data_IF_276290599904
#
_entry.id   IF_276290599904
#
_cell.length_a   1.000
_cell.length_b   1.000
_cell.length_c   1.000
_cell.angle_alpha   90.00
_cell.angle_beta   90.00
_cell.angle_gamma   90.00
#
_symmetry.space_group_name_H-M   'P 1'
#
loop_
_entity.id
_entity.type
_entity.pdbx_description
1 polymer ?
#
# COMPACT_ATOMS: atom_id res chain seq x y z
N UNK A 1 17.47 30.12 9.22
CA UNK A 1 16.79 30.77 10.22
C UNK A 1 15.25 30.71 10.31
N UNK A 2 14.74 30.13 9.36
CA UNK A 2 13.45 30.10 9.19
C UNK A 2 12.68 28.75 10.04
N UNK A 3 13.82 27.95 9.57
CA UNK A 3 13.54 26.44 10.33
C UNK A 3 13.37 26.19 11.59
N UNK A 4 14.09 27.09 12.69
CA UNK A 4 14.19 26.92 14.15
C UNK A 4 13.65 27.80 14.98
N UNK A 5 11.98 27.82 14.45
CA UNK A 5 10.87 28.26 15.18
C UNK A 5 9.43 27.90 15.16
N UNK A 6 9.52 27.01 14.45
CA UNK A 6 8.21 27.04 13.53
C UNK A 6 7.45 25.44 14.02
N UNK A 7 6.60 25.14 14.39
CA UNK A 7 5.76 23.86 14.23
C UNK A 7 5.72 22.73 13.57
N UNK A 8 5.26 21.46 13.71
CA UNK A 8 5.24 20.76 12.52
C UNK A 8 4.07 20.87 11.25
N UNK A 9 3.33 21.24 11.06
CA UNK A 9 2.24 21.69 10.67
C UNK A 9 1.91 23.39 9.78
N UNK A 10 2.55 23.71 10.02
CA UNK A 10 2.76 25.37 9.60
C UNK A 10 3.27 25.56 8.09
N UNK A 11 1.68 25.75 7.29
CA UNK A 11 2.55 26.46 5.22
C UNK A 11 3.43 27.39 5.24
N UNK A 12 4.83 26.75 5.10
CA UNK A 12 6.41 27.02 5.48
C UNK A 12 6.22 28.20 3.86
N UNK A 13 5.63 27.84 3.08
CA UNK A 13 5.53 29.18 1.64
C UNK A 13 5.18 30.24 2.30
N UNK A 14 3.42 30.26 2.47
CA UNK A 14 2.73 31.37 3.42
C UNK A 14 4.00 32.08 4.72
N UNK A 15 4.72 31.60 5.53
CA UNK A 15 5.32 32.27 6.36
C UNK A 15 6.79 32.51 5.52
N UNK A 16 7.31 31.82 4.24
CA UNK A 16 8.40 32.59 3.83
C UNK A 16 8.00 33.69 3.21
N UNK A 17 6.44 34.16 2.40
CA UNK A 17 5.92 35.14 1.56
C UNK A 17 5.60 36.48 2.47
N UNK A 18 5.21 36.10 3.76
CA UNK A 18 4.82 37.19 4.88
C UNK A 18 6.44 37.73 5.30
N UNK A 19 6.95 36.74 5.71
CA UNK A 19 8.93 36.97 5.89
C UNK A 19 9.44 38.63 4.99
N UNK A 20 9.06 37.82 3.55
CA UNK A 20 9.70 39.02 3.01
C UNK A 20 8.85 39.92 2.33
N UNK A 21 7.63 40.14 2.65
CA UNK A 21 6.84 41.38 2.42
C UNK A 21 6.83 42.34 3.35
N UNK A 22 7.42 41.46 4.76
CA UNK A 22 7.77 42.51 5.93
C UNK A 22 9.27 42.99 6.05
N UNK A 23 9.88 42.55 5.03
CA UNK A 23 11.83 43.20 5.11
C UNK A 23 11.57 44.26 3.97
N UNK A 24 12.42 44.78 4.79
CA UNK A 24 13.00 46.31 4.12
C UNK A 24 13.38 46.18 2.91
N UNK A 25 13.58 45.24 2.11
CA UNK A 25 13.93 44.78 0.88
C UNK A 25 13.32 45.33 -0.58
N UNK A 26 13.89 46.15 -1.51
CA UNK A 26 12.50 46.33 -2.75
C UNK A 26 12.01 45.15 -3.76
N UNK A 27 12.77 43.96 -3.27
CA UNK A 27 11.35 42.85 -3.45
C UNK A 27 10.20 42.86 -2.68
N UNK A 28 10.50 43.51 -1.54
CA UNK A 28 8.82 43.62 -0.39
C UNK A 28 7.77 43.82 -1.46
N UNK A 29 7.52 44.46 -2.29
CA UNK A 29 5.95 45.41 -2.95
C UNK A 29 5.81 44.28 -4.12
N UNK A 30 6.66 43.27 -4.44
CA UNK A 30 6.55 41.77 -5.71
C UNK A 30 5.48 40.99 -4.75
N UNK A 31 6.03 40.25 -3.36
CA UNK A 31 5.38 39.87 -2.40
C UNK A 31 4.21 40.48 -1.98
N UNK A 32 4.28 41.77 -1.85
CA UNK A 32 2.96 41.89 -1.18
C UNK A 32 1.85 41.74 -2.16
N UNK A 33 2.23 41.84 -3.36
CA UNK A 33 1.27 41.78 -4.62
C UNK A 33 0.98 40.17 -5.05
N UNK A 34 2.05 38.97 -4.47
CA UNK A 34 1.59 37.91 -4.40
C UNK A 34 0.79 37.34 -3.82
N UNK A 35 0.91 38.00 -2.33
CA UNK A 35 -0.34 38.19 -1.37
C UNK A 35 -1.41 37.74 -1.19
N UNK A 36 -1.66 39.24 -2.42
CA UNK A 36 -3.33 39.56 -2.78
C UNK A 36 -3.28 38.58 -3.63
N UNK A 37 -2.62 38.05 -4.80
CA UNK A 37 -3.05 37.35 -5.89
C UNK A 37 -3.47 35.69 -5.06
N UNK A 38 -2.74 35.10 -3.93
CA UNK A 38 -2.93 33.93 -3.29
C UNK A 38 -4.33 34.25 -2.15
N UNK A 39 -4.42 35.83 -1.92
CA UNK A 39 -5.85 35.39 -1.52
C UNK A 39 -6.95 35.79 -2.65
N UNK A 40 -6.25 36.02 -3.97
CA UNK A 40 -7.41 35.68 -4.91
C UNK A 40 -7.24 34.53 -5.18
N UNK A 41 -7.07 33.04 -4.74
CA UNK A 41 -7.34 32.10 -4.99
C UNK A 41 -5.62 31.19 -5.70
N UNK A 42 -4.72 32.23 -6.17
CA UNK A 42 -3.41 31.32 -6.75
C UNK A 42 -2.42 30.99 -5.60
N UNK A 43 -1.87 29.48 -6.34
CA UNK A 43 -1.09 29.03 -5.55
C UNK A 43 0.01 29.41 -5.44
N UNK A 44 0.69 29.96 -4.21
CA UNK A 44 1.77 30.56 -3.59
C UNK A 44 3.36 30.00 -4.28
N UNK A 45 3.46 28.86 -4.38
CA UNK A 45 4.85 28.33 -5.10
C UNK A 45 4.59 28.74 -6.65
N UNK A 46 3.35 28.64 -7.01
CA UNK A 46 3.42 29.34 -8.60
C UNK A 46 3.85 31.13 -8.76
N UNK A 47 3.35 31.49 -7.75
CA UNK A 47 3.52 32.79 -7.82
C UNK A 47 5.57 33.05 -7.90
N UNK A 48 5.65 32.38 -6.85
CA UNK A 48 7.24 32.04 -6.54
C UNK A 48 7.74 32.07 -7.39
N UNK A 49 7.61 30.53 -8.56
CA UNK A 49 8.31 30.15 -9.56
C UNK A 49 8.48 31.67 -10.66
N UNK A 50 7.72 32.26 -10.86
CA UNK A 50 7.81 33.43 -11.86
C UNK A 50 8.26 34.42 -11.64
N UNK A 51 8.81 34.48 -10.43
CA UNK A 51 9.68 35.48 -9.35
C UNK A 51 10.98 35.52 -10.43
N UNK A 52 11.40 36.43 -11.03
CA UNK A 52 12.63 36.93 -11.63
C UNK A 52 12.95 38.59 -10.79
N UNK A 53 14.20 38.31 -9.91
CA UNK A 53 14.59 39.18 -9.04
C UNK A 53 15.74 39.14 -10.01
N UNK A 54 16.39 40.74 -10.02
CA UNK A 54 17.56 41.55 -10.06
C UNK A 54 18.96 40.73 -10.13
N UNK A 55 18.85 39.99 -8.67
CA UNK A 55 20.11 39.34 -7.92
C UNK A 55 19.67 37.67 -8.40
N UNK A 56 20.88 37.54 -9.40
CA UNK A 56 20.69 35.80 -9.69
C UNK A 56 21.04 34.74 -8.80
N UNK A 57 21.95 35.26 -7.83
CA UNK A 57 22.01 34.45 -6.36
C UNK A 57 20.49 34.74 -5.55
N UNK A 58 19.50 35.30 -5.09
CA UNK A 58 18.58 35.54 -5.03
C UNK A 58 17.67 34.04 -5.43
N UNK A 59 17.73 34.75 -6.95
CA UNK A 59 16.80 33.53 -7.76
C UNK A 59 17.31 31.68 -7.58
N UNK A 60 18.45 31.99 -7.93
CA UNK A 60 19.24 30.66 -7.25
C UNK A 60 18.79 29.73 -5.91
N UNK A 61 18.72 30.88 -4.93
CA UNK A 61 18.50 30.64 -3.79
C UNK A 61 16.80 30.13 -3.65
N UNK A 62 16.00 30.84 -4.36
CA UNK A 62 14.59 30.39 -4.43
C UNK A 62 14.00 29.28 -5.29
N UNK A 63 14.54 28.98 -6.31
CA UNK A 63 14.89 27.58 -6.68
C UNK A 63 15.25 26.90 -6.16
N UNK A 64 16.33 26.51 -5.16
CA UNK A 64 16.65 25.60 -4.48
C UNK A 64 15.85 25.59 -3.05
N UNK A 65 14.55 26.31 -3.06
CA UNK A 65 13.88 26.16 -1.43
C UNK A 65 12.59 25.61 -2.08
N UNK A 66 12.21 26.10 -3.60
CA UNK A 66 11.09 25.19 -4.24
C UNK A 66 11.32 23.98 -4.94
N UNK A 67 12.63 23.43 -4.88
CA UNK A 67 12.80 21.86 -5.16
C UNK A 67 13.38 21.35 -4.06
N UNK A 68 13.32 21.78 -2.70
CA UNK A 68 13.85 20.89 -1.79
C UNK A 68 13.31 21.09 -0.57
N UNK A 69 12.35 22.21 -0.21
CA UNK A 69 11.31 22.96 0.95
C UNK A 69 10.41 22.63 0.95
N UNK A 70 9.45 23.18 -0.10
CA UNK A 70 8.32 23.04 -0.90
C UNK A 70 7.82 21.58 -0.75
N UNK A 71 7.25 21.30 -0.36
CA UNK A 71 6.29 19.87 -0.95
C UNK A 71 6.02 19.56 -2.01
N UNK A 72 6.63 18.71 -2.64
CA UNK A 72 5.95 17.87 -4.13
C UNK A 72 4.81 18.72 -4.35
N UNK A 73 4.53 19.46 -5.83
CA UNK A 73 3.52 19.65 -6.11
C UNK A 73 2.66 18.93 -6.71
N UNK A 74 1.62 18.96 -5.98
CA UNK A 74 -0.09 18.18 -6.78
C UNK A 74 -0.41 19.00 -7.03
N UNK A 75 -0.84 18.87 -8.03
CA UNK A 75 -2.33 19.26 -8.58
C UNK A 75 -2.70 20.94 -9.22
N UNK A 76 -2.95 21.01 -10.00
CA UNK A 76 -4.05 20.94 -10.85
C UNK A 76 -3.87 20.68 -12.60
N UNK A 77 -3.80 19.37 -13.35
CA UNK A 77 -5.26 18.99 -14.50
C UNK A 77 -5.43 18.14 -14.18
N UNK A 78 -6.66 17.87 -13.49
CA UNK A 78 -7.42 17.25 -13.41
C UNK A 78 -8.43 16.23 -14.49
N UNK A 79 -7.95 17.11 -15.47
CA UNK A 79 -8.60 17.11 -16.93
C UNK A 79 -7.60 15.93 -17.80
N UNK A 80 -8.29 14.95 -17.93
CA UNK A 80 -7.94 13.61 -18.77
C UNK A 80 -7.22 12.63 -17.77
N UNK A 81 -7.89 11.44 -16.70
CA UNK A 81 -7.73 10.44 -16.91
C UNK A 81 -7.06 9.64 -18.10
N UNK A 82 -5.22 9.88 -17.86
CA UNK A 82 -4.76 9.14 -18.72
C UNK A 82 -5.10 7.71 -19.03
N UNK A 83 -5.15 7.02 -20.23
CA UNK A 83 -5.82 5.66 -20.52
C UNK A 83 -5.16 4.49 -19.80
N UNK A 84 -3.82 4.73 -19.17
CA UNK A 84 -3.00 4.20 -17.97
C UNK A 84 -3.49 3.97 -16.81
N UNK A 85 -4.32 5.03 -16.53
CA UNK A 85 -5.10 5.25 -14.94
C UNK A 85 -6.22 4.72 -14.76
N UNK A 86 -6.89 4.34 -16.28
CA UNK A 86 -8.04 3.82 -16.40
C UNK A 86 -7.97 2.20 -16.31
N UNK A 87 -7.35 1.72 -16.91
CA UNK A 87 -6.56 0.29 -16.98
C UNK A 87 -5.74 -0.25 -15.97
N UNK A 88 -5.48 0.85 -14.94
CA UNK A 88 -5.03 0.37 -13.90
C UNK A 88 -5.97 0.44 -12.94
N UNK A 89 -7.34 1.27 -12.71
CA UNK A 89 -8.64 1.07 -12.36
C UNK A 89 -9.38 -0.01 -12.54
N UNK A 90 -9.20 -0.69 -13.81
CA UNK A 90 -9.79 -2.20 -14.27
C UNK A 90 -9.45 -3.28 -13.36
N UNK A 91 -7.90 -3.13 -13.82
CA UNK A 91 -6.92 -4.53 -13.06
C UNK A 91 -7.59 -4.49 -11.70
N UNK A 92 -7.44 -3.32 -11.02
CA UNK A 92 -7.51 -3.10 -9.67
C UNK A 92 -8.90 -3.76 -9.52
N UNK A 93 -10.06 -3.05 -9.88
CA UNK A 93 -11.35 -3.75 -9.82
C UNK A 93 -11.40 -4.67 -10.05
N UNK A 94 -10.68 -5.37 -11.19
CA UNK A 94 -10.94 -7.10 -11.05
C UNK A 94 -10.34 -7.69 -10.09
N UNK A 95 -9.34 -7.28 -9.70
CA UNK A 95 -8.51 -8.02 -8.36
C UNK A 95 -8.94 -7.84 -7.31
N UNK A 96 -9.76 -7.04 -6.93
CA UNK A 96 -10.65 -6.72 -5.85
C UNK A 96 -12.04 -7.91 -5.72
N UNK A 97 -12.61 -7.84 -6.91
CA UNK A 97 -13.49 -8.68 -7.36
C UNK A 97 -13.08 -10.05 -6.78
N UNK A 98 -12.15 -10.27 -7.79
CA UNK A 98 -11.69 -11.91 -7.42
C UNK A 98 -11.30 -12.50 -6.26
N UNK A 99 -10.71 -11.48 -5.45
CA UNK A 99 -10.18 -11.38 -3.74
C UNK A 99 -11.66 -11.24 -3.14
N UNK A 100 -12.34 -10.53 -3.54
CA UNK A 100 -13.98 -10.27 -2.93
C UNK A 100 -14.74 -12.03 -2.98
N UNK A 101 -14.82 -12.35 -4.35
CA UNK A 101 -15.31 -13.55 -4.44
C UNK A 101 -14.65 -15.17 -3.51
N UNK A 102 -13.65 -14.82 -3.59
CA UNK A 102 -12.99 -16.10 -2.98
C UNK A 102 -13.20 -15.70 -1.24
N UNK A 103 -13.29 -14.86 -0.48
CA UNK A 103 -13.42 -14.11 0.85
C UNK A 103 -15.35 -14.66 0.95
N UNK A 104 -16.41 -13.84 0.07
CA UNK A 104 -17.29 -14.22 0.23
C UNK A 104 -17.48 -15.94 0.21
N UNK A 105 -17.03 -17.10 -0.70
CA UNK A 105 -17.02 -18.29 -0.39
C UNK A 105 -16.61 -19.09 0.93
N UNK A 106 -15.16 -18.30 1.42
CA UNK A 106 -15.00 -18.95 1.92
C UNK A 106 -15.81 -18.66 3.66
N UNK A 107 -16.53 -17.48 3.72
CA UNK A 107 -16.99 -16.84 4.74
C UNK A 107 -18.88 -17.24 4.64
N UNK A 108 -19.37 -17.45 3.82
CA UNK A 108 -20.82 -18.25 3.67
C UNK A 108 -20.73 -19.70 3.54
N UNK A 109 -19.53 -20.07 2.94
CA UNK A 109 -19.56 -21.90 3.46
C UNK A 109 -19.74 -22.16 4.88
N UNK A 110 -18.92 -22.09 5.77
CA UNK A 110 -19.61 -22.57 6.81
C UNK A 110 -20.18 -21.91 7.44
N UNK A 111 -20.73 -20.88 7.29
CA UNK A 111 -22.32 -20.22 7.80
C UNK A 111 -23.19 -21.09 7.01
N UNK A 112 -23.23 -21.18 5.96
CA UNK A 112 -24.38 -22.12 5.44
C UNK A 112 -24.27 -23.67 6.03
N UNK A 113 -23.31 -24.01 6.70
CA UNK A 113 -23.35 -25.61 6.82
C UNK A 113 -23.77 -25.51 8.60
N UNK A 114 -22.97 -24.31 8.94
CA UNK A 114 -24.25 -23.92 10.28
C UNK A 114 -25.47 -23.60 10.39
N UNK A 115 -26.01 -23.66 9.08
CA UNK A 115 -27.53 -23.41 8.93
C UNK A 115 -28.41 -24.87 9.00
N UNK A 116 -27.53 -25.48 8.27
CA UNK A 116 -27.93 -26.38 7.15
C UNK A 116 -27.87 -27.54 8.16
N UNK A 117 -27.00 -27.39 9.25
CA UNK A 117 -26.36 -28.52 10.71
C UNK A 117 -28.17 -28.18 11.51
N UNK A 118 -28.33 -26.87 11.77
CA UNK A 118 -29.46 -26.39 12.45
C UNK A 118 -30.36 -27.16 12.23
N UNK A 119 -30.93 -26.80 11.37
CA UNK A 119 -32.17 -27.24 10.37
C UNK A 119 -31.84 -28.46 9.97
N UNK A 120 -31.12 -29.86 10.88
CA UNK A 120 -31.00 -31.04 10.46
C UNK A 120 -31.29 -31.66 9.29
N UNK A 121 -31.04 -30.60 8.04
CA UNK A 121 -31.04 -30.55 6.54
C UNK A 121 -29.91 -32.00 6.36
N UNK A 122 -29.01 -32.29 6.60
CA UNK A 122 -27.65 -32.92 6.49
C UNK A 122 -27.34 -34.28 7.28
N UNK A 123 -27.59 -35.55 7.16
CA UNK A 123 -26.84 -36.60 7.50
C UNK A 123 -25.46 -36.52 8.40
N UNK A 124 -24.85 -37.01 9.06
CA UNK A 124 -23.55 -36.83 9.32
C UNK A 124 -22.49 -37.60 8.37
N UNK A 125 -22.69 -38.32 7.40
CA UNK A 125 -21.95 -38.37 6.28
C UNK A 125 -21.70 -37.28 5.62
N UNK A 126 -22.56 -36.49 5.08
CA UNK A 126 -22.39 -35.41 4.49
C UNK A 126 -21.80 -34.18 4.77
N UNK A 127 -21.55 -34.20 6.26
CA UNK A 127 -21.32 -32.80 7.29
C UNK A 127 -19.16 -33.48 6.86
N UNK A 128 -19.31 -34.93 7.33
CA UNK A 128 -17.78 -35.07 6.90
C UNK A 128 -17.22 -34.81 5.39
N UNK A 129 -17.99 -35.05 4.36
CA UNK A 129 -17.82 -34.80 3.14
C UNK A 129 -17.59 -33.43 2.36
N UNK A 130 -18.42 -32.35 3.25
CA UNK A 130 -18.14 -31.25 2.77
C UNK A 130 -17.05 -30.39 3.11
N UNK A 131 -16.48 -30.70 4.44
CA UNK A 131 -15.29 -30.77 4.45
C UNK A 131 -14.03 -30.51 3.64
N UNK A 132 -13.59 -31.69 2.90
CA UNK A 132 -12.56 -31.79 2.15
C UNK A 132 -13.04 -31.58 0.57
N UNK A 133 -14.16 -30.82 0.43
CA UNK A 133 -14.92 -30.80 -0.78
C UNK A 133 -14.81 -29.51 -0.75
N UNK A 134 -15.06 -28.64 0.29
CA UNK A 134 -15.03 -27.09 1.24
C UNK A 134 -13.46 -26.67 0.89
N UNK A 135 -12.43 -27.56 1.29
CA UNK A 135 -10.82 -27.40 1.00
C UNK A 135 -10.69 -27.64 -0.37
N UNK A 136 -10.74 -28.54 -1.16
CA UNK A 136 -10.53 -28.60 -2.74
C UNK A 136 -11.36 -27.28 -3.63
N UNK A 137 -12.11 -26.76 -3.28
CA UNK A 137 -13.33 -25.76 -3.82
C UNK A 137 -12.01 -24.17 -3.59
N UNK A 138 -12.11 -24.49 -2.37
CA UNK A 138 -11.70 -23.16 -1.84
C UNK A 138 -9.73 -23.16 -2.87
N UNK A 139 -9.21 -24.36 -2.65
CA UNK A 139 -7.55 -24.51 -3.67
C UNK A 139 -7.66 -24.02 -4.55
N UNK A 140 -9.22 -24.66 -5.52
CA UNK A 140 -9.24 -24.29 -6.94
C UNK A 140 -9.67 -22.88 -6.97
N UNK A 141 -10.71 -22.12 -6.37
CA UNK A 141 -10.75 -20.58 -6.45
C UNK A 141 -9.63 -19.70 -6.78
N UNK A 142 -8.65 -20.25 -5.22
CA UNK A 142 -7.37 -19.59 -5.06
C UNK A 142 -6.52 -19.96 -5.89
N UNK A 143 -6.46 -20.79 -7.07
CA UNK A 143 -5.35 -20.81 -7.53
C UNK A 143 -5.65 -20.67 -9.41
N UNK A 144 -7.27 -20.31 -9.06
CA UNK A 144 -7.57 -19.55 -10.40
C UNK A 144 -7.88 -18.23 -10.54
N UNK A 145 -8.01 -17.53 -9.53
CA UNK A 145 -8.44 -16.36 -9.41
C UNK A 145 -7.10 -15.39 -8.61
N UNK A 146 -6.12 -16.22 -7.81
CA UNK A 146 -5.25 -15.21 -7.30
C UNK A 146 -3.72 -15.64 -7.76
N UNK A 147 -3.58 -16.54 -7.65
CA UNK A 147 -2.11 -16.96 -8.13
C UNK A 147 -1.52 -16.26 -9.73
N UNK A 148 -2.20 -15.12 -10.49
CA UNK A 148 -1.87 -15.08 -11.43
C UNK A 148 -1.85 -13.69 -11.39
N UNK A 149 -3.01 -13.14 -10.30
CA UNK A 149 -2.72 -11.29 -10.52
C UNK A 149 -1.76 -10.71 -9.51
N UNK A 150 -1.36 -12.00 -8.34
CA UNK A 150 -0.45 -11.20 -7.00
C UNK A 150 0.94 -10.99 -7.82
N UNK A 151 1.43 -11.43 -8.81
CA UNK A 151 2.64 -10.88 -9.75
C UNK A 151 2.85 -9.35 -9.89
N UNK A 152 1.36 -8.83 -9.97
CA UNK A 152 1.49 -7.01 -10.24
C UNK A 152 1.50 -6.97 -8.80
N UNK A 153 0.95 -7.35 -7.50
CA UNK A 153 1.26 -6.96 -6.49
C UNK A 153 2.89 -7.10 -5.62
N UNK A 154 3.24 -8.95 -6.93
CA UNK A 154 5.09 -8.76 -6.34
C UNK A 154 5.75 -7.82 -6.58
N UNK A 155 5.53 -7.06 -7.54
CA UNK A 155 6.33 -5.86 -7.91
C UNK A 155 6.34 -4.94 -6.54
N UNK A 156 5.04 -5.24 -5.68
CA UNK A 156 4.83 -4.27 -4.59
C UNK A 156 5.86 -5.02 -3.27
N UNK A 157 5.86 -6.07 -3.05
CA UNK A 157 6.26 -6.97 -2.28
C UNK A 157 7.75 -6.95 -1.69
N UNK A 158 8.37 -6.65 -3.20
CA UNK A 158 9.70 -6.11 -2.95
C UNK A 158 10.70 -5.06 -2.52
N UNK A 159 9.13 -3.54 -2.58
CA UNK A 159 10.52 -3.11 -1.79
C UNK A 159 9.89 -2.38 -0.31
N UNK A 160 11.20 -3.20 0.05
CA UNK A 160 11.28 -2.28 1.65
C UNK A 160 11.15 -0.52 1.39
N UNK A 161 10.41 -0.36 2.71
CA UNK A 161 10.49 0.97 3.07
C UNK A 161 12.02 1.91 2.93
N UNK A 162 12.52 1.04 3.03
CA UNK A 162 14.59 1.81 2.41
C UNK A 162 14.44 1.83 1.43
N UNK A 163 14.25 1.22 0.26
CA UNK A 163 14.13 1.19 -1.48
C UNK A 163 13.02 2.06 -1.76
N UNK A 164 12.12 2.09 -1.18
CA UNK A 164 10.78 3.42 -1.34
C UNK A 164 11.57 4.34 -1.64
N UNK A 165 12.50 4.87 -0.10
CA UNK A 165 13.01 6.60 0.32
C UNK A 165 14.37 6.46 -0.41
N UNK A 166 15.50 5.32 -0.87
CA UNK A 166 16.43 5.26 -1.87
C UNK A 166 15.68 5.68 -2.73
N UNK A 167 15.16 5.28 -3.51
CA UNK A 167 14.28 5.75 -4.74
C UNK A 167 13.94 6.96 -4.97
N UNK A 168 13.12 7.45 -3.93
CA UNK A 168 12.62 8.90 -3.66
C UNK A 168 13.64 9.96 -3.79
N UNK A 169 14.60 9.55 -2.77
CA UNK A 169 15.90 10.68 -3.40
C UNK A 169 16.24 10.18 -4.64
N UNK A 170 16.57 9.47 -5.36
CA UNK A 170 17.15 9.73 -6.58
C UNK A 170 16.01 10.54 -7.69
N UNK A 171 14.33 10.09 -7.42
CA UNK A 171 14.26 11.24 -8.41
C UNK A 171 14.53 13.02 -7.52
N UNK A 172 14.89 12.95 -6.55
CA UNK A 172 15.46 14.27 -6.10
C UNK A 172 16.54 14.84 -6.76
N UNK A 173 17.18 13.86 -6.75
CA UNK A 173 18.57 14.34 -7.58
C UNK A 173 17.88 14.31 -9.21
N UNK A 174 17.55 13.47 -9.68
CA UNK A 174 17.31 13.81 -11.01
C UNK A 174 16.23 15.11 -11.40
N UNK A 175 15.43 15.41 -10.14
CA UNK A 175 15.27 17.02 -10.51
C UNK A 175 15.89 18.09 -10.57
N UNK A 176 16.94 17.99 -9.63
CA UNK A 176 17.97 19.15 -9.40
C UNK A 176 18.94 19.21 -10.71
N UNK A 177 19.19 17.68 -11.11
CA UNK A 177 20.08 17.96 -12.60
C UNK A 177 19.09 18.23 -13.48
N UNK A 178 18.04 17.84 -13.53
CA UNK A 178 17.55 18.47 -14.82
C UNK A 178 17.20 19.98 -14.66
N UNK A 179 17.05 20.62 -13.55
CA UNK A 179 17.19 22.37 -13.09
C UNK A 179 18.48 22.89 -13.68
N UNK A 180 19.65 22.09 -13.24
CA UNK A 180 21.10 22.58 -13.78
C UNK A 180 21.22 22.34 -14.95
N UNK A 181 20.38 21.65 -16.03
CA UNK A 181 20.86 20.75 -17.43
C UNK A 181 19.96 22.00 -18.11
N UNK A 182 18.77 22.49 -17.51
CA UNK A 182 18.27 23.76 -18.00
C UNK A 182 19.17 24.74 -18.50
N UNK A 183 19.61 25.43 -17.18
CA UNK A 183 20.79 26.99 -17.12
C UNK A 183 21.82 26.58 -18.10
N UNK A 184 22.02 25.41 -19.23
CA UNK A 184 22.92 25.12 -20.38
C UNK A 184 24.03 24.43 -19.46
N UNK A 185 24.74 24.54 -18.11
CA UNK A 185 25.66 23.61 -17.85
C UNK A 185 25.64 22.39 -18.55
N UNK A 186 27.15 22.11 -18.47
CA UNK A 186 27.65 20.66 -18.84
C UNK A 186 27.16 19.67 -18.12
N UNK A 187 26.81 18.42 -18.50
CA UNK A 187 26.19 17.29 -17.75
C UNK A 187 26.92 17.11 -16.65
N UNK A 188 28.53 16.96 -16.11
CA UNK A 188 29.20 16.48 -15.87
C UNK A 188 29.61 17.51 -14.26
N UNK A 189 28.98 19.17 -14.51
CA UNK A 189 28.75 20.48 -13.78
C UNK A 189 27.67 20.35 -13.47
N UNK A 190 26.56 20.01 -13.99
CA UNK A 190 25.44 19.81 -13.55
C UNK A 190 24.89 18.88 -12.42
N UNK A 191 25.49 17.52 -12.54
CA UNK A 191 25.80 16.38 -11.86
C UNK A 191 26.32 16.85 -10.73
N UNK A 192 27.71 17.69 -10.52
CA UNK A 192 28.51 17.79 -9.63
C UNK A 192 27.18 18.55 -8.37
N UNK A 193 26.74 19.31 -9.44
CA UNK A 193 25.87 20.64 -8.24
C UNK A 193 24.48 20.10 -7.96
N UNK A 194 24.17 19.16 -8.34
CA UNK A 194 22.97 18.49 -8.34
C UNK A 194 22.81 18.08 -6.47
N UNK A 195 24.46 16.98 -6.66
CA UNK A 195 24.58 16.22 -5.29
C UNK A 195 25.06 17.32 -4.36
N UNK A 196 25.76 18.44 -4.81
CA UNK A 196 26.13 19.17 -3.70
C UNK A 196 24.88 20.50 -2.99
N UNK A 197 23.65 20.43 -3.95
CA UNK A 197 22.76 21.05 -3.51
C UNK A 197 21.77 20.88 -2.30
N UNK A 198 21.99 18.77 -2.48
CA UNK A 198 20.98 17.43 -2.09
C UNK A 198 21.79 16.91 -1.06
N UNK A 199 23.26 17.42 -0.93
CA UNK A 199 23.67 16.47 -0.09
C UNK A 199 23.45 16.44 1.18
N UNK A 200 22.20 16.93 2.06
CA UNK A 200 21.91 17.00 3.39
C UNK A 200 20.39 15.82 3.46
N UNK A 201 19.90 15.94 2.09
CA UNK A 201 18.62 15.25 1.68
C UNK A 201 19.07 13.26 1.01
N UNK A 202 20.16 13.12 0.56
CA UNK A 202 20.36 12.16 -0.13
C UNK A 202 21.14 11.11 1.50
N UNK A 203 20.63 10.35 2.01
CA UNK A 203 20.67 9.82 2.83
C UNK A 203 21.19 8.11 2.69
N UNK A 204 20.23 7.62 1.61
CA UNK A 204 20.07 6.63 1.26
C UNK A 204 20.91 6.30 -0.06
N UNK A 205 21.20 6.94 -1.32
CA UNK A 205 21.88 7.05 -1.77
C UNK A 205 23.46 8.23 -2.26
N UNK A 206 23.62 8.80 -0.52
CA UNK A 206 24.92 9.57 -0.83
C UNK A 206 26.21 8.36 -1.03
N UNK A 207 25.96 7.01 -0.96
CA UNK A 207 27.07 6.02 -0.71
C UNK A 207 27.04 5.90 -2.44
N UNK A 208 26.17 5.70 -3.00
CA UNK A 208 26.49 5.01 -4.81
C UNK A 208 26.47 6.54 -5.07
N UNK A 209 26.25 7.42 -4.95
CA UNK A 209 26.37 9.20 -5.86
C UNK A 209 28.01 9.12 -5.64
N UNK A 210 28.37 8.95 -4.49
CA UNK A 210 29.76 9.94 -4.07
C UNK A 210 31.06 9.34 -4.54
N UNK A 211 30.72 7.98 -4.73
CA UNK A 211 31.85 7.19 -5.63
C UNK A 211 31.94 7.88 -7.20
N UNK A 212 30.96 8.11 -7.99
CA UNK A 212 30.49 8.85 -9.62
C UNK A 212 30.94 9.90 -9.26
N UNK A 213 30.85 11.16 -7.98
CA UNK A 213 31.22 12.30 -7.87
C UNK A 213 32.55 12.85 -8.07
N UNK A 214 33.35 11.61 -7.01
CA UNK A 214 34.93 11.64 -6.86
C UNK A 214 35.20 11.43 -7.96
N UNK A 215 35.22 10.90 -9.08
CA UNK A 215 35.78 10.31 -10.44
C UNK A 215 35.40 11.47 -11.23
N UNK A 216 34.47 12.13 -11.05
CA UNK A 216 33.80 13.59 -12.20
C UNK A 216 34.93 14.50 -11.57
N UNK A 217 35.52 14.99 -9.67
CA UNK A 217 35.77 15.96 -9.22
C UNK A 217 37.35 15.38 -9.79
N UNK A 218 38.41 14.18 -9.79
CA UNK A 218 39.27 14.03 -10.39
C UNK A 218 39.59 14.22 -12.02
N UNK A 219 38.44 14.41 -12.77
CA UNK A 219 38.03 14.27 -14.23
C UNK A 219 38.78 12.82 -14.74
N UNK A 220 38.66 11.64 -14.11
CA UNK A 220 38.94 10.59 -14.32
C UNK A 220 37.77 9.73 -15.52
N UNK A 221 36.89 10.13 -15.80
CA UNK A 221 36.03 9.34 -16.34
C UNK A 221 35.07 10.51 -17.57
N UNK A 222 34.83 10.11 -18.59
CA UNK A 222 33.01 11.20 -19.11
C UNK A 222 31.77 10.56 -18.37
N UNK A 223 30.95 11.35 -18.73
CA UNK A 223 29.52 11.48 -17.95
C UNK A 223 29.28 9.63 -18.09
N UNK A 224 29.35 9.53 -19.91
CA UNK A 224 29.08 8.20 -19.64
C UNK A 224 29.31 6.98 -18.78
N UNK A 225 30.62 7.33 -18.37
CA UNK A 225 31.44 6.33 -17.60
C UNK A 225 30.41 6.29 -16.34
N UNK A 226 30.42 7.53 -15.73
CA UNK A 226 29.98 8.10 -14.77
C UNK A 226 28.53 7.48 -14.02
N UNK A 227 27.76 7.32 -15.46
CA UNK A 227 26.30 6.88 -15.50
C UNK A 227 26.29 4.98 -15.37
N UNK A 228 27.34 4.46 -15.92
CA UNK A 228 28.08 2.74 -15.43
C UNK A 228 28.17 2.76 -14.29
N UNK A 229 28.95 3.28 -13.70
CA UNK A 229 29.61 3.55 -12.75
C UNK A 229 28.14 3.65 -11.38
N UNK A 230 26.78 4.72 -11.83
CA UNK A 230 25.97 4.36 -11.16
C UNK A 230 24.98 3.16 -11.18
N UNK A 231 24.91 3.64 -12.40
CA UNK A 231 24.04 1.82 -12.15
C UNK A 231 24.37 0.80 -11.53
N UNK A 232 26.16 0.53 -11.44
CA UNK A 232 26.33 -0.57 -10.96
C UNK A 232 26.00 -0.47 -9.51
N UNK A 233 26.26 0.69 -8.69
CA UNK A 233 26.10 0.79 -7.50
C UNK A 233 24.81 0.90 -6.98
N UNK A 234 23.78 1.51 -7.81
CA UNK A 234 22.37 1.35 -7.55
C UNK A 234 21.76 0.26 -7.85
N UNK A 235 22.57 -1.26 -8.50
CA UNK A 235 22.01 -2.29 -8.62
C UNK A 235 20.26 -2.39 -8.49
N UNK A 236 19.40 -2.28 -9.54
CA UNK A 236 18.47 -2.60 -9.81
C UNK A 236 17.93 -1.87 -11.35
N UNK A 237 17.32 -2.82 -11.68
CA UNK A 237 16.72 -2.74 -12.97
C UNK A 237 16.27 -1.12 -13.48
N UNK A 238 15.08 -0.71 -12.47
CA UNK A 238 14.46 0.57 -12.33
C UNK A 238 15.09 1.66 -12.61
N UNK A 239 16.40 1.49 -11.59
CA UNK A 239 17.48 3.00 -11.92
C UNK A 239 17.97 2.92 -13.26
N UNK A 240 18.52 1.52 -13.64
CA UNK A 240 19.38 1.45 -14.95
C UNK A 240 18.50 1.84 -16.41
N UNK A 241 17.10 1.52 -16.16
CA UNK A 241 16.17 2.11 -17.20
C UNK A 241 16.07 3.36 -17.16
N UNK A 242 16.12 4.11 -16.17
CA UNK A 242 15.73 5.78 -16.20
C UNK A 242 17.66 6.56 -16.61
N UNK A 243 18.46 5.77 -16.25
CA UNK A 243 19.98 6.39 -16.45
C UNK A 243 20.00 6.15 -17.76
N UNK A 244 19.68 5.11 -18.30
CA UNK A 244 19.83 4.29 -20.02
C UNK A 244 19.17 5.72 -20.66
N UNK A 245 18.08 6.20 -20.26
CA UNK A 245 17.17 6.96 -21.47
C UNK A 245 17.64 8.06 -21.10
N UNK A 246 18.19 8.61 -19.75
CA UNK A 246 18.48 9.90 -19.63
C UNK A 246 20.22 10.05 -20.31
N UNK A 247 21.20 9.13 -20.19
CA UNK A 247 22.44 9.01 -21.34
C UNK A 247 22.37 9.35 -22.59
N UNK A 248 21.07 8.64 -23.28
CA UNK A 248 21.20 8.40 -24.44
C UNK A 248 20.68 10.15 -24.90
N UNK A 249 20.07 11.11 -23.98
CA UNK A 249 18.70 12.49 -24.26
C UNK A 249 20.15 12.98 -24.13
N UNK A 250 21.13 13.00 -23.11
CA UNK A 250 22.04 13.79 -22.72
C UNK A 250 23.08 14.45 -24.08
N UNK A 251 23.24 12.91 -24.63
CA UNK A 251 23.89 12.69 -25.68
C UNK A 251 23.74 13.16 -26.83
N UNK A 252 22.16 13.61 -27.33
CA UNK A 252 21.02 14.29 -27.85
C UNK A 252 21.52 15.73 -28.16
N UNK A 253 21.11 16.13 -26.47
CA UNK A 253 21.20 17.70 -26.59
C UNK A 253 21.03 18.00 -24.59
N UNK A 254 21.90 18.21 -24.29
CA UNK A 254 21.96 18.68 -22.64
C UNK A 254 20.34 19.17 -22.17
N UNK A 255 20.67 20.40 -22.98
CA UNK A 255 19.21 21.51 -22.69
C UNK A 255 18.20 21.07 -22.90
N UNK A 256 17.92 20.21 -24.02
CA UNK A 256 16.78 19.55 -24.27
C UNK A 256 16.15 18.33 -23.73
N UNK A 257 17.48 17.85 -22.70
CA UNK A 257 17.24 16.76 -22.25
C UNK A 257 17.04 17.11 -20.95
N UNK A 258 16.69 18.40 -19.99
CA UNK A 258 15.94 18.85 -18.84
C UNK A 258 14.37 18.85 -19.18
N UNK A 259 13.64 19.10 -20.25
CA UNK A 259 12.56 19.18 -20.49
C UNK A 259 12.18 17.30 -20.46
N UNK A 260 12.59 17.00 -21.29
CA UNK A 260 12.68 15.33 -21.23
C UNK A 260 12.75 14.26 -20.21
N UNK A 261 13.99 14.89 -19.19
CA UNK A 261 13.83 14.65 -18.30
C UNK A 261 12.47 14.80 -17.11
N UNK A 262 11.80 16.31 -16.97
CA UNK A 262 11.16 16.40 -16.33
C UNK A 262 9.52 15.90 -16.95
N UNK A 263 9.33 15.31 -18.07
CA UNK A 263 8.77 14.63 -18.58
C UNK A 263 8.66 13.18 -17.93
N UNK A 264 9.75 12.57 -17.85
CA UNK A 264 10.05 11.26 -17.05
C UNK A 264 9.81 11.43 -15.81
N UNK A 265 10.02 11.78 -15.22
CA UNK A 265 9.41 12.40 -13.55
C UNK A 265 8.16 12.39 -13.28
N UNK A 266 7.07 13.19 -14.33
CA UNK A 266 5.94 13.46 -14.51
C UNK A 266 5.35 11.84 -14.37
N UNK A 267 5.89 11.40 -15.47
CA UNK A 267 5.28 9.79 -15.67
C UNK A 267 5.66 8.98 -14.41
N UNK A 268 6.45 8.88 -13.79
CA UNK A 268 7.10 8.18 -12.11
C UNK A 268 5.82 8.53 -11.71
N UNK A 269 5.71 10.18 -11.06
CA UNK A 269 4.64 10.59 -10.06
C UNK A 269 3.68 10.41 -10.08
N UNK A 270 2.74 10.06 -11.81
CA UNK A 270 2.00 9.50 -11.98
C UNK A 270 2.18 8.08 -11.64
N UNK A 271 2.82 7.49 -11.88
CA UNK A 271 3.06 6.11 -11.35
C UNK A 271 2.89 5.43 -10.04
N UNK A 272 3.37 6.59 -9.14
CA UNK A 272 3.72 6.63 -8.04
C UNK A 272 2.25 6.42 -7.27
N UNK A 273 1.85 7.90 -7.51
CA UNK A 273 -0.17 8.25 -7.24
C UNK A 273 -0.57 6.69 -7.42
N UNK A 274 -0.69 6.10 -8.26
CA UNK A 274 -1.09 4.74 -8.44
C UNK A 274 -0.92 3.14 -7.64
N UNK A 275 0.52 3.50 -7.73
CA UNK A 275 1.28 2.89 -6.59
C UNK A 275 0.59 3.25 -4.92
N UNK A 276 0.32 4.54 -4.86
CA UNK A 276 0.19 4.58 -3.40
C UNK A 276 -1.48 4.27 -3.12
N UNK A 277 -2.02 4.69 -4.23
CA UNK A 277 -3.66 4.38 -4.16
C UNK A 277 -4.08 2.82 -4.23
N UNK A 278 -3.52 2.32 -4.84
CA UNK A 278 -3.02 0.56 -5.09
C UNK A 278 -2.39 0.05 -3.36
N UNK A 279 -1.51 0.23 -2.84
CA UNK A 279 -1.34 0.37 -1.67
C UNK A 279 -2.22 0.71 -0.47
N UNK A 280 -2.84 1.71 -0.26
CA UNK A 280 -4.24 2.02 -0.07
C UNK A 280 -5.06 1.00 0.06
N UNK A 281 -5.55 0.38 -0.82
CA UNK A 281 -6.52 0.01 -1.37
C UNK A 281 -6.44 -1.97 -0.60
N UNK A 282 -4.74 -2.15 -0.77
CA UNK A 282 -4.14 -4.03 -0.46
C UNK A 282 -4.87 -3.57 1.55
N UNK A 283 -4.21 -2.47 1.69
CA UNK A 283 -4.51 -2.38 3.26
C UNK A 283 -5.83 -2.27 3.75
N UNK A 284 -6.82 -1.38 2.72
CA UNK A 284 -8.36 -1.86 2.90
C UNK A 284 -9.00 -3.47 2.94
N UNK A 285 -8.36 -4.13 2.01
CA UNK A 285 -8.96 -5.60 1.47
C UNK A 285 -8.10 -6.17 3.02
N UNK A 286 -6.62 -5.85 3.58
CA UNK A 286 -5.88 -6.48 4.71
C UNK A 286 -6.72 -6.33 5.65
N UNK A 287 -7.88 -5.38 6.32
CA UNK A 287 -8.38 -4.98 7.25
C UNK A 287 -9.74 -5.80 6.94
N UNK A 288 -10.45 -5.70 6.04
CA UNK A 288 -11.74 -6.53 5.96
C UNK A 288 -11.38 -8.07 6.22
N UNK A 289 -10.02 -8.71 5.72
CA UNK A 289 -9.53 -9.88 6.15
C UNK A 289 -9.44 -10.15 7.80
N UNK A 290 -8.73 -9.42 7.92
CA UNK A 290 -8.97 -9.52 9.84
C UNK A 290 -9.43 -9.56 10.70
N UNK A 291 -11.23 -8.11 9.67
CA UNK A 291 -12.40 -8.44 10.60
C UNK A 291 -12.92 -9.90 10.48
N UNK A 292 -13.07 -10.43 9.35
CA UNK A 292 -13.56 -11.50 9.09
C UNK A 292 -13.01 -12.97 9.91
N UNK A 293 -11.48 -12.81 9.64
CA UNK A 293 -10.55 -13.98 10.63
C UNK A 293 -11.63 -14.06 11.85
N UNK A 294 -11.88 -12.88 12.45
CA UNK A 294 -12.27 -12.78 13.86
C UNK A 294 -13.69 -12.71 14.09
N UNK A 295 -14.73 -12.39 12.90
CA UNK A 295 -15.92 -12.64 13.16
C UNK A 295 -16.21 -14.22 13.23
N UNK A 296 -15.95 -14.29 11.41
CA UNK A 296 -16.08 -15.79 11.53
C UNK A 296 -16.38 -17.25 12.61
N UNK A 297 -15.16 -17.17 13.13
CA UNK A 297 -15.24 -17.73 14.64
C UNK A 297 -16.31 -17.44 15.63
N UNK A 298 -16.49 -16.76 15.63
CA UNK A 298 -17.67 -15.86 17.14
C UNK A 298 -18.83 -16.68 16.53
N UNK A 299 -19.79 -16.32 14.89
CA UNK A 299 -20.46 -15.99 14.34
C UNK A 299 -20.94 -17.87 14.45
N UNK A 300 -19.93 -18.69 13.87
CA UNK A 300 -20.13 -20.22 14.03
C UNK A 300 -19.84 -20.91 14.98
N UNK A 301 -19.02 -20.77 15.85
CA UNK A 301 -19.17 -20.89 17.06
C UNK A 301 -20.42 -20.92 18.00
N UNK A 302 -20.79 -19.32 18.19
CA UNK A 302 -21.72 -19.46 19.13
C UNK A 302 -23.10 -20.13 18.26
N UNK A 303 -23.48 -19.97 16.51
CA UNK A 303 -24.42 -20.89 16.41
C UNK A 303 -24.40 -22.70 16.55
N UNK A 304 -22.62 -23.05 16.28
CA UNK A 304 -23.12 -24.09 16.68
C UNK A 304 -23.01 -24.63 17.60
N UNK A 305 -22.70 -24.09 18.81
CA UNK A 305 -22.64 -24.11 20.40
C UNK A 305 -24.16 -24.03 20.77
N UNK A 306 -24.81 -23.45 19.74
CA UNK A 306 -26.81 -23.18 20.44
C UNK A 306 -27.61 -25.11 19.76
N UNK A 307 -26.81 -25.25 19.22
CA UNK A 307 -27.13 -26.55 18.38
C UNK A 307 -27.90 -27.83 19.05
N UNK A 308 -27.70 -27.87 20.39
CA UNK A 308 -28.36 -28.92 21.41
C UNK A 308 -29.69 -28.07 22.08
N UNK A 309 -29.84 -26.76 21.92
CA UNK A 309 -31.22 -26.18 22.52
C UNK A 309 -32.04 -26.59 21.25
N UNK A 310 -31.40 -26.21 20.04
CA UNK A 310 -32.88 -26.68 18.65
C UNK A 310 -33.00 -28.08 18.93
N UNK A 311 -32.49 -28.78 19.16
CA UNK A 311 -32.58 -30.25 18.92
C UNK A 311 -33.36 -30.45 20.25
N UNK A 312 -33.51 -29.78 21.21
CA UNK A 312 -34.59 -30.10 22.52
C UNK A 312 -35.83 -29.66 21.82
N UNK A 313 -35.97 -28.41 21.55
CA UNK A 313 -36.77 -28.13 20.79
C UNK A 313 -37.77 -28.72 19.74
N UNK A 314 -37.14 -29.06 18.88
CA UNK A 314 -37.53 -29.56 17.73
C UNK A 314 -38.24 -31.36 17.97
N UNK A 315 -37.30 -31.88 19.22
CA UNK A 315 -37.70 -33.39 20.02
C UNK A 315 -38.42 -33.70 20.78
N UNK A 316 -39.28 -32.18 21.35
CA UNK A 316 -40.28 -32.33 22.40
C UNK A 316 -41.95 -32.98 21.74
N UNK A 317 -41.68 -33.61 20.48
CA UNK A 317 -42.65 -34.35 20.28
C UNK A 317 -42.91 -36.27 20.66
N UNK A 318 -41.98 -36.48 20.84
CA UNK A 318 -41.72 -37.87 21.17
C UNK A 318 -41.49 -37.98 22.98
N UNK A 319 -42.28 -38.27 23.78
CA UNK A 319 -41.50 -38.54 25.48
C UNK A 319 -42.05 -39.75 25.46
N UNK A 320 -41.04 -40.98 25.22
CA UNK A 320 -41.40 -42.14 25.55
C UNK A 320 -40.14 -42.30 26.86
N UNK A 321 -40.36 -42.33 27.94
CA UNK A 321 -39.52 -42.34 29.36
C UNK A 321 -38.48 -43.32 29.28
N UNK A 322 -38.20 -44.48 28.28
CA UNK A 322 -37.75 -45.41 28.54
C UNK A 322 -36.05 -45.58 27.71
N UNK A 323 -35.54 -44.72 27.52
CA UNK A 323 -34.04 -44.93 26.95
C UNK A 323 -33.11 -43.67 27.26
N UNK A 324 -33.05 -43.46 29.04
CA UNK A 324 -32.26 -42.31 28.49
C UNK A 324 -30.58 -42.78 28.35
N UNK A 325 -30.25 -43.64 28.58
CA UNK A 325 -28.60 -44.25 28.49
C UNK A 325 -28.06 -43.89 27.23
N UNK A 326 -28.65 -44.08 26.37
CA UNK A 326 -28.31 -44.73 24.51
C UNK A 326 -28.42 -42.94 23.96
N UNK A 327 -29.74 -42.60 24.26
CA UNK A 327 -29.89 -41.45 23.78
C UNK A 327 -28.58 -40.06 23.91
N UNK A 328 -28.57 -40.40 25.05
CA UNK A 328 -27.74 -39.32 25.51
C UNK A 328 -26.02 -39.37 24.94
N UNK A 329 -25.51 -40.52 24.70
CA UNK A 329 -24.20 -41.24 23.68
C UNK A 329 -24.45 -40.39 22.63
N UNK A 330 -26.03 -40.77 21.88
CA UNK A 330 -25.79 -40.12 20.81
C UNK A 330 -25.70 -38.63 20.43
N UNK A 331 -26.27 -37.99 21.25
CA UNK A 331 -25.97 -36.93 21.72
C UNK A 331 -24.73 -35.95 21.66
N UNK A 332 -23.85 -36.15 22.86
CA UNK A 332 -22.65 -35.93 22.70
C UNK A 332 -21.89 -36.62 21.86
N UNK A 333 -22.07 -37.40 20.75
CA UNK A 333 -20.86 -37.51 19.86
C UNK A 333 -21.67 -36.82 18.43
N UNK A 334 -23.03 -36.58 18.75
CA UNK A 334 -23.33 -35.41 17.12
C UNK A 334 -22.67 -34.05 17.70
N UNK A 335 -22.81 -33.39 19.18
CA UNK A 335 -22.04 -32.26 19.46
C UNK A 335 -20.34 -32.13 18.59
N UNK A 336 -19.61 -33.26 18.98
CA UNK A 336 -18.30 -33.42 18.89
C UNK A 336 -17.88 -33.56 17.27
N UNK A 337 -18.94 -34.13 16.18
CA UNK A 337 -19.08 -34.42 15.31
C UNK A 337 -19.38 -32.97 14.82
N UNK A 338 -20.04 -31.84 15.37
CA UNK A 338 -20.52 -30.60 14.91
C UNK A 338 -19.34 -29.74 14.99
N UNK A 339 -18.55 -29.63 16.36
CA UNK A 339 -17.78 -29.03 16.62
C UNK A 339 -16.53 -29.05 15.88
N UNK A 340 -16.01 -30.73 15.25
CA UNK A 340 -15.02 -31.15 14.58
C UNK A 340 -14.69 -30.19 12.82
N UNK A 341 -16.35 -30.80 12.53
CA UNK A 341 -17.02 -30.15 11.15
C UNK A 341 -16.35 -28.66 11.06
N UNK A 342 -17.19 -27.77 11.99
CA UNK A 342 -17.30 -26.81 12.21
C UNK A 342 -15.90 -26.15 12.43
N UNK A 343 -15.02 -26.55 13.29
CA UNK A 343 -13.58 -26.30 13.76
C UNK A 343 -12.98 -26.29 12.15
N UNK A 344 -12.50 -27.07 11.38
CA UNK A 344 -12.22 -27.51 10.39
C UNK A 344 -12.30 -26.81 9.27
N UNK A 345 -13.63 -26.49 9.15
CA UNK A 345 -13.97 -25.39 7.64
C UNK A 345 -13.66 -24.15 8.51
N UNK A 346 -13.72 -23.29 9.99
CA UNK A 346 -12.79 -22.44 10.14
C UNK A 346 -11.58 -22.15 9.54
N UNK A 347 -10.53 -23.42 10.24
CA UNK A 347 -9.04 -23.68 9.84
C UNK A 347 -8.65 -23.27 8.37
N UNK A 348 -9.75 -23.72 7.59
CA UNK A 348 -9.37 -23.85 5.75
C UNK A 348 -9.79 -22.77 5.86
N UNK A 349 -10.62 -21.70 5.99
CA UNK A 349 -11.18 -20.42 5.85
C UNK A 349 -10.05 -19.36 6.26
N UNK A 350 -9.45 -19.67 7.32
CA UNK A 350 -8.93 -18.79 8.35
C UNK A 350 -7.12 -19.41 7.34
N UNK A 351 -6.89 -20.10 6.73
CA UNK A 351 -5.29 -20.48 5.93
C UNK A 351 -5.75 -19.80 4.31
N UNK A 352 -6.95 -20.12 4.08
CA UNK A 352 -6.84 -19.18 2.63
C UNK A 352 -6.94 -17.70 2.68
N UNK A 353 -7.91 -17.23 3.67
CA UNK A 353 -7.84 -15.49 4.09
C UNK A 353 -6.33 -15.19 4.50
N UNK A 354 -5.11 -15.65 5.25
CA UNK A 354 -4.25 -15.49 5.58
C UNK A 354 -3.17 -15.48 4.17
N UNK A 355 -3.85 -16.50 3.46
CA UNK A 355 -2.82 -16.90 2.37
C UNK A 355 -2.82 -15.50 1.07
N UNK A 356 -4.13 -15.31 0.92
CA UNK A 356 -4.69 -13.98 0.30
C UNK A 356 -3.94 -13.24 0.35
N UNK A 357 -3.43 -13.10 1.26
CA UNK A 357 -2.83 -11.21 2.43
C UNK A 357 -1.62 -11.67 1.86
N UNK A 358 -0.96 -13.02 1.95
CA UNK A 358 0.58 -13.73 2.35
C UNK A 358 1.00 -12.29 3.38
N UNK A 359 0.36 -12.63 4.88
CA UNK A 359 0.67 -12.36 5.70
C UNK A 359 1.76 -13.20 6.35
N UNK A 360 3.31 -12.51 7.18
CA UNK A 360 3.95 -13.04 7.56
C UNK A 360 3.62 -14.23 8.50
N UNK A 361 3.43 -13.87 9.63
CA UNK A 361 2.66 -14.71 10.73
C UNK A 361 1.60 -15.44 10.86
N UNK A 362 1.40 -16.13 9.40
CA UNK A 362 0.03 -17.04 9.63
C UNK A 362 -0.47 -18.04 10.37
N UNK A 363 0.64 -18.99 10.74
CA UNK A 363 0.44 -19.86 11.82
C UNK A 363 -0.39 -19.41 13.23
N UNK A 364 0.38 -18.10 13.76
CA UNK A 364 -0.45 -17.34 14.78
C UNK A 364 -1.42 -17.10 14.47
N UNK A 365 -2.07 -16.00 13.63
CA UNK A 365 -3.31 -15.80 13.50
C UNK A 365 -4.54 -16.90 13.41
N UNK A 366 -4.03 -17.73 12.78
CA UNK A 366 -4.66 -19.28 12.44
C UNK A 366 -4.71 -20.05 14.12
N UNK A 367 -4.03 -20.04 14.72
CA UNK A 367 -4.16 -20.14 16.24
C UNK A 367 -4.99 -19.62 17.10
N UNK A 368 -5.21 -18.15 16.74
CA UNK A 368 -5.79 -16.94 17.72
C UNK A 368 -7.17 -17.58 17.32
N UNK A 369 -7.32 -17.59 15.40
CA UNK A 369 -8.99 -17.23 15.35
C UNK A 369 -9.38 -19.45 15.65
N UNK A 370 -8.65 -19.89 15.51
CA UNK A 370 -9.14 -21.33 16.03
C UNK A 370 -9.57 -21.39 17.78
N UNK A 371 -8.45 -20.50 18.79
CA UNK A 371 -9.08 -20.45 20.18
C UNK A 371 -9.99 -19.70 20.85
N UNK A 372 -10.58 -18.74 19.39
CA UNK A 372 -11.68 -17.67 19.68
C UNK A 372 -12.62 -18.73 19.69
N UNK A 373 -12.92 -19.25 18.38
CA UNK A 373 -13.78 -20.34 17.89
C UNK A 373 -14.07 -21.63 19.24
N UNK A 374 -13.16 -22.17 19.63
CA UNK A 374 -13.40 -23.01 20.65
C UNK A 374 -13.70 -22.50 21.96
N UNK A 375 -13.35 -20.68 22.29
CA UNK A 375 -13.89 -20.35 23.28
C UNK A 375 -15.46 -20.03 22.97
N UNK A 376 -16.04 -19.13 22.41
CA UNK A 376 -16.99 -19.36 21.79
C UNK A 376 -17.91 -20.56 22.05
N UNK A 377 -17.83 -21.32 21.58
CA UNK A 377 -18.44 -22.62 21.28
C UNK A 377 -18.85 -23.05 22.70
N UNK A 378 -17.72 -23.52 23.26
CA UNK A 378 -18.00 -23.97 24.87
C UNK A 378 -18.47 -23.12 25.68
N UNK A 379 -18.48 -21.58 25.48
CA UNK A 379 -19.31 -20.61 26.37
C UNK A 379 -20.66 -20.74 26.41
N UNK A 380 -20.95 -20.68 24.68
CA UNK A 380 -22.57 -20.80 24.39
C UNK A 380 -22.91 -22.01 24.95
N UNK A 381 -22.25 -23.51 24.59
CA UNK A 381 -22.59 -24.71 25.48
C UNK A 381 -22.84 -25.05 26.72
N UNK A 382 -21.78 -24.01 27.14
CA UNK A 382 -22.11 -24.27 29.14
C UNK A 382 -23.48 -23.27 29.36
N UNK A 383 -23.21 -22.12 28.88
CA UNK A 383 -24.28 -21.14 29.23
C UNK A 383 -26.22 -21.84 29.28
N UNK A 384 -26.01 -22.76 28.05
CA UNK A 384 -27.30 -23.34 27.54
C UNK A 384 -27.86 -24.44 28.49
N UNK A 385 -26.50 -25.48 28.98
CA UNK A 385 -26.46 -26.58 30.07
C UNK A 385 -26.53 -26.21 30.82
N UNK A 386 -26.78 -24.56 31.72
CA UNK A 386 -26.91 -23.74 32.56
C UNK A 386 -28.10 -23.24 32.72
N UNK A 387 -28.92 -23.40 31.76
CA UNK A 387 -30.50 -22.54 31.83
C UNK A 387 -31.08 -24.33 31.65
N UNK A 388 -30.82 -25.01 31.20
CA UNK A 388 -31.51 -26.01 31.26
C UNK A 388 -31.59 -27.03 32.69
#
# INVERSE_FOLDING_TARGET
MVRNTLSENSDLTMIFINLLKNSSLPISENFKYFLARIHEGEIPEDELLNLITASEDFNHYLENLLINNFIDRKDLTESEESNSERNFRIILRDIEAKISIVFFIGLFFPIGLCFLILFQQINYIMMILFIPLFFIFLNFLYKKLIKIDIFLIGLLNEYSDNERRKFNEFLTFLKSFAVNLKKNISPEMAFIESYSQNKELLKFIKYPINNPVSHLLSFYGSFSDIIELLKLELNSMRYQLILDIIEKMIYENAYFSSHKIFEILEIISKHRRLESKLNIIIKGEKFKVFLFLFLLPIIIGAIGGMFPLIIMITNTQEITLASFSFKNYLNVIKIIMIFFTLFLSNLTSSYYFLKIINHKNKSIMIILSCTIYILVFFLTLINLVLII
#
